data_IF_645163349513
#
_entry.id   IF_645163349513
#
_cell.length_a   1.000
_cell.length_b   1.000
_cell.length_c   1.000
_cell.angle_alpha   90.00
_cell.angle_beta   90.00
_cell.angle_gamma   90.00
#
_symmetry.space_group_name_H-M   'P 1'
#
loop_
_entity.id
_entity.type
_entity.pdbx_description
1 polymer ?
#
# COMPACT_ATOMS: atom_id res chain seq x y z
N UNK A 1 -17.28 38.79 -36.74
CA UNK A 1 -17.82 37.79 -36.03
C UNK A 1 -16.46 37.11 -35.00
N UNK A 2 -16.93 37.80 -33.69
CA UNK A 2 -15.49 36.87 -32.99
C UNK A 2 -16.26 36.06 -31.64
N UNK A 3 -15.53 35.15 -31.59
CA UNK A 3 -16.12 34.15 -30.78
C UNK A 3 -15.32 34.02 -29.65
N UNK A 4 -16.15 34.99 -28.40
CA UNK A 4 -15.30 35.17 -26.71
C UNK A 4 -15.72 33.76 -26.22
N UNK A 5 -14.30 32.68 -26.44
CA UNK A 5 -13.99 31.50 -26.14
C UNK A 5 -14.23 31.84 -24.24
N UNK A 6 -15.00 31.36 -23.74
CA UNK A 6 -15.43 31.60 -21.96
C UNK A 6 -14.17 30.93 -21.46
N UNK A 7 -13.49 31.52 -20.49
CA UNK A 7 -11.94 31.52 -20.11
C UNK A 7 -12.35 30.00 -19.05
N UNK A 8 -12.55 29.27 -18.40
CA UNK A 8 -13.47 28.73 -17.48
C UNK A 8 -12.08 28.77 -15.65
N UNK A 9 -13.37 29.65 -15.04
CA UNK A 9 -12.87 30.37 -14.20
C UNK A 9 -11.98 28.60 -13.24
N UNK A 10 -10.66 29.24 -13.08
CA UNK A 10 -9.90 28.07 -11.93
C UNK A 10 -10.60 27.87 -11.01
N UNK A 11 -11.01 26.75 -10.66
CA UNK A 11 -11.88 26.36 -8.95
C UNK A 11 -10.84 26.08 -8.37
N UNK A 12 -10.41 27.19 -7.82
CA UNK A 12 -9.94 27.24 -6.81
C UNK A 12 -10.06 26.09 -5.73
N UNK A 13 -9.49 25.15 -5.60
CA UNK A 13 -10.07 24.14 -4.98
C UNK A 13 -9.64 24.35 -3.20
N UNK A 14 -10.35 24.52 -2.37
CA UNK A 14 -10.19 24.96 -1.16
C UNK A 14 -9.09 24.19 -0.69
N UNK A 15 -8.06 24.80 0.00
CA UNK A 15 -7.49 23.90 0.92
C UNK A 15 -7.98 23.29 2.19
N UNK A 16 -8.48 21.85 1.13
CA UNK A 16 -8.56 21.28 2.20
C UNK A 16 -8.21 21.09 3.48
N UNK A 17 -8.77 20.64 4.29
CA UNK A 17 -8.65 20.07 6.00
C UNK A 17 -7.35 19.32 6.11
N UNK A 18 -7.26 18.75 4.91
CA UNK A 18 -6.10 17.30 4.62
C UNK A 18 -4.53 17.77 4.00
N UNK A 19 -4.93 19.03 3.78
CA UNK A 19 -3.27 19.60 3.31
C UNK A 19 -2.82 19.91 4.74
N UNK A 20 -3.43 20.43 5.80
CA UNK A 20 -2.76 20.64 7.12
C UNK A 20 -2.17 19.35 7.94
N UNK A 21 -2.15 18.62 7.60
CA UNK A 21 -1.71 17.25 8.17
C UNK A 21 -0.62 16.66 7.49
N UNK A 22 -0.19 16.90 5.85
CA UNK A 22 0.77 16.47 4.99
C UNK A 22 1.84 16.38 5.48
N UNK A 23 2.08 17.42 7.00
CA UNK A 23 3.66 17.51 7.45
C UNK A 23 3.86 15.99 7.97
N UNK A 24 2.60 15.86 8.52
CA UNK A 24 2.89 14.62 9.88
C UNK A 24 2.52 12.82 8.98
N UNK A 25 1.82 13.04 7.81
CA UNK A 25 2.18 11.98 7.08
C UNK A 25 3.68 11.91 6.72
N UNK A 26 4.84 12.89 6.14
CA UNK A 26 5.75 12.52 5.49
C UNK A 26 6.68 12.25 7.37
N UNK A 27 6.11 13.31 8.28
CA UNK A 27 7.27 12.63 9.05
C UNK A 27 6.94 11.27 10.36
N UNK A 28 5.70 10.86 9.39
CA UNK A 28 5.22 9.14 9.70
C UNK A 28 5.94 9.00 9.35
N UNK A 29 6.27 8.80 7.77
CA UNK A 29 7.07 7.74 6.34
C UNK A 29 8.49 7.96 7.02
N UNK A 30 9.19 9.09 7.60
CA UNK A 30 10.25 9.29 7.95
C UNK A 30 10.61 8.51 9.36
N UNK A 31 9.29 8.50 10.27
CA UNK A 31 10.19 7.58 11.54
C UNK A 31 9.77 6.35 10.76
N UNK A 32 8.75 5.76 10.06
CA UNK A 32 8.82 4.05 9.23
C UNK A 32 10.06 3.61 8.53
N UNK A 33 10.56 4.92 8.40
CA UNK A 33 11.54 4.09 7.03
C UNK A 33 13.32 4.22 8.21
N UNK A 34 13.06 5.20 9.53
CA UNK A 34 14.01 4.63 10.11
C UNK A 34 13.77 3.56 11.26
N UNK A 35 12.60 3.24 11.74
CA UNK A 35 12.72 2.12 12.08
C UNK A 35 12.76 0.68 10.99
N UNK A 36 12.06 0.87 10.39
CA UNK A 36 13.08 -0.13 8.97
C UNK A 36 14.23 -0.76 9.27
N UNK A 37 14.74 0.63 9.01
CA UNK A 37 16.61 0.18 9.17
C UNK A 37 16.72 -0.32 10.49
N UNK A 38 16.60 0.24 11.61
CA UNK A 38 16.77 -0.15 12.87
C UNK A 38 16.21 -1.89 12.99
N UNK A 39 15.12 -2.13 12.85
CA UNK A 39 14.43 -3.12 13.05
C UNK A 39 15.41 -4.50 12.00
N UNK A 40 15.98 -3.64 10.65
CA UNK A 40 16.67 -4.94 9.92
C UNK A 40 18.02 -4.89 10.24
N UNK A 41 18.26 -3.96 11.23
CA UNK A 41 19.68 -4.14 11.54
C UNK A 41 19.72 -4.96 12.83
N UNK A 42 18.61 -5.04 13.56
CA UNK A 42 18.44 -5.69 15.03
C UNK A 42 18.12 -7.51 14.46
N UNK A 43 17.29 -7.44 13.31
CA UNK A 43 16.84 -8.67 12.91
C UNK A 43 18.63 -9.30 12.42
N UNK A 44 19.49 -8.23 11.45
CA UNK A 44 20.60 -9.12 10.97
C UNK A 44 21.44 -9.63 12.04
N UNK A 45 21.29 -8.86 13.12
CA UNK A 45 22.27 -9.18 13.90
C UNK A 45 21.62 -10.67 15.29
N UNK A 46 20.88 -10.98 14.81
CA UNK A 46 19.53 -12.06 15.45
C UNK A 46 19.92 -13.50 15.01
N UNK A 47 20.48 -14.19 16.38
CA UNK A 47 20.51 -16.14 15.72
C UNK A 47 19.30 -16.31 14.59
N UNK A 48 19.64 -17.19 13.44
CA UNK A 48 18.27 -17.55 12.45
C UNK A 48 17.60 -18.86 14.10
N UNK A 49 16.53 -18.74 13.26
CA UNK A 49 15.66 -19.95 13.98
C UNK A 49 15.20 -19.70 15.33
N UNK A 50 15.23 -17.99 15.56
CA UNK A 50 14.61 -17.70 17.07
C UNK A 50 13.43 -16.77 16.76
N UNK A 51 12.20 -16.59 17.51
CA UNK A 51 11.27 -16.03 17.61
C UNK A 51 10.95 -14.70 17.70
N UNK A 52 12.79 -14.33 17.97
CA UNK A 52 12.66 -12.31 18.42
C UNK A 52 13.39 -12.27 16.97
N UNK A 53 14.34 -12.94 15.88
CA UNK A 53 14.38 -12.97 14.45
C UNK A 53 13.04 -12.33 13.67
N UNK A 54 12.00 -13.76 13.62
CA UNK A 54 10.80 -13.97 13.35
C UNK A 54 10.20 -12.53 13.31
N UNK A 55 9.83 -12.17 14.76
CA UNK A 55 9.44 -10.99 15.23
C UNK A 55 9.76 -9.52 14.58
N UNK A 56 11.17 -9.57 14.05
CA UNK A 56 12.09 -8.26 13.86
C UNK A 56 11.82 -8.89 12.17
N UNK A 57 11.73 -9.82 11.58
CA UNK A 57 11.08 -9.42 10.39
C UNK A 57 9.96 -8.84 10.08
N UNK A 58 8.80 -9.40 10.41
CA UNK A 58 7.59 -8.70 10.66
C UNK A 58 7.55 -7.31 10.77
N UNK A 59 8.47 -6.67 11.81
CA UNK A 59 8.36 -5.00 12.36
C UNK A 59 8.76 -4.72 10.83
N UNK A 60 9.90 -5.43 10.38
CA UNK A 60 10.60 -4.62 9.11
C UNK A 60 9.79 -4.64 8.04
N UNK A 61 8.99 -5.58 7.67
CA UNK A 61 7.82 -5.86 6.59
C UNK A 61 6.84 -4.74 7.06
N UNK A 62 6.37 -4.43 8.24
CA UNK A 62 5.30 -3.45 8.39
C UNK A 62 5.93 -2.12 8.70
N UNK A 63 6.94 -1.63 8.69
CA UNK A 63 7.44 -0.54 9.00
C UNK A 63 7.84 0.03 7.25
N UNK A 64 8.36 -0.93 6.39
CA UNK A 64 8.65 -0.67 4.99
C UNK A 64 6.99 -0.57 4.89
N UNK A 65 6.36 -1.24 4.73
CA UNK A 65 4.59 -0.85 4.09
C UNK A 65 4.22 0.78 4.45
N UNK A 66 4.59 0.85 5.70
CA UNK A 66 4.39 2.58 6.28
C UNK A 66 4.98 3.49 5.37
N UNK A 67 5.90 3.17 5.57
CA UNK A 67 7.55 4.24 4.65
C UNK A 67 6.76 4.39 3.39
N UNK A 68 6.53 3.39 2.65
CA UNK A 68 5.73 3.32 1.09
C UNK A 68 4.40 4.48 0.72
N UNK A 69 3.22 3.95 1.98
CA UNK A 69 1.82 4.00 1.99
C UNK A 69 1.61 5.46 2.55
N UNK A 70 2.17 5.97 3.71
CA UNK A 70 2.34 7.31 4.65
C UNK A 70 2.28 8.28 3.12
N UNK A 71 3.35 8.59 2.23
CA UNK A 71 3.62 9.57 1.61
C UNK A 71 2.20 9.71 0.51
N UNK A 72 1.50 8.60 0.62
CA UNK A 72 0.49 8.98 -0.55
C UNK A 72 -1.10 8.42 0.11
N UNK A 73 -1.31 8.50 1.76
CA UNK A 73 -2.09 8.27 2.11
C UNK A 73 -3.13 9.68 1.95
N UNK A 74 -2.52 11.37 2.22
CA UNK A 74 -3.87 12.77 2.28
C UNK A 74 -4.14 12.56 0.44
N UNK A 75 -3.79 11.79 -0.40
CA UNK A 75 -4.16 11.83 -1.73
C UNK A 75 -5.42 11.35 -2.16
N UNK A 76 -5.24 10.15 -1.46
CA UNK A 76 -6.26 9.32 -1.43
C UNK A 76 -7.71 9.32 -0.75
N UNK A 77 -9.03 8.62 -1.24
CA UNK A 77 -10.38 8.99 -0.76
C UNK A 77 -10.30 8.66 0.90
N UNK A 78 -9.92 7.55 1.23
CA UNK A 78 -10.15 6.78 2.60
C UNK A 78 -8.80 6.27 3.26
N UNK A 79 -7.84 7.37 3.77
CA UNK A 79 -6.36 7.11 3.94
C UNK A 79 -6.37 5.91 4.83
N UNK A 80 -6.93 5.59 6.10
CA UNK A 80 -6.75 4.88 7.03
C UNK A 80 -6.94 3.61 6.13
N UNK A 81 -7.86 3.32 5.32
CA UNK A 81 -8.05 2.06 4.58
C UNK A 81 -7.17 1.57 4.15
N UNK A 82 -6.57 2.73 3.38
CA UNK A 82 -5.50 2.98 2.45
C UNK A 82 -3.89 2.21 3.04
N UNK A 83 -4.06 2.62 4.27
CA UNK A 83 -2.54 2.37 5.19
C UNK A 83 -2.86 1.05 4.97
N UNK A 84 -4.43 0.62 6.31
CA UNK A 84 -4.11 -1.01 6.29
C UNK A 84 -4.14 -1.82 5.50
N UNK A 85 -4.61 -1.49 4.31
CA UNK A 85 -4.67 -2.28 2.95
C UNK A 85 -3.10 -2.74 2.91
N UNK A 86 -2.34 -1.40 2.96
CA UNK A 86 -0.37 -1.75 2.84
C UNK A 86 -0.10 -2.25 3.86
N UNK A 87 -0.33 -2.41 4.77
CA UNK A 87 0.15 -2.79 6.00
C UNK A 87 -0.14 -4.70 6.09
N UNK A 88 -1.46 -5.17 5.24
CA UNK A 88 -2.58 -6.16 4.91
C UNK A 88 -1.38 -6.84 3.57
N UNK A 89 -1.25 -5.76 2.95
CA UNK A 89 -0.67 -6.57 1.54
C UNK A 89 1.00 -7.05 2.08
N UNK A 90 1.47 -6.28 2.93
CA UNK A 90 3.20 -6.51 3.22
C UNK A 90 3.18 -7.58 4.24
N UNK A 91 1.93 -8.25 5.19
CA UNK A 91 1.82 -9.13 6.39
C UNK A 91 1.26 -10.68 5.68
N UNK A 92 0.25 -10.11 5.02
CA UNK A 92 -0.10 -11.39 4.48
C UNK A 92 0.20 -12.19 3.48
N UNK A 93 1.34 -11.69 2.88
CA UNK A 93 1.92 -12.74 2.22
C UNK A 93 3.06 -13.54 3.15
N UNK A 94 3.61 -13.40 4.26
CA UNK A 94 3.75 -14.36 5.27
C UNK A 94 3.26 -15.51 6.04
N UNK A 95 1.66 -15.02 5.63
CA UNK A 95 0.98 -16.12 6.12
C UNK A 95 0.82 -17.36 5.39
N UNK A 96 1.52 -17.53 4.28
CA UNK A 96 2.09 -18.68 3.28
C UNK A 96 3.12 -19.34 4.50
N UNK A 97 3.93 -18.86 4.66
CA UNK A 97 4.87 -19.35 5.41
C UNK A 97 4.08 -20.71 6.86
N UNK A 98 3.10 -19.92 7.54
CA UNK A 98 2.29 -21.51 8.24
C UNK A 98 1.94 -22.20 7.51
N UNK A 99 1.20 -22.41 6.09
CA UNK A 99 1.01 -22.93 5.36
C UNK A 99 1.60 -24.22 4.92
N UNK A 100 3.31 -23.50 4.40
CA UNK A 100 4.33 -24.08 4.23
C UNK A 100 4.97 -24.88 5.20
N UNK A 101 5.04 -24.37 6.79
CA UNK A 101 5.64 -25.11 7.60
C UNK A 101 4.63 -26.16 8.40
N UNK A 102 3.48 -26.31 8.28
CA UNK A 102 2.38 -26.90 8.78
C UNK A 102 2.70 -26.50 10.26
N UNK A 103 2.54 -24.79 10.81
CA UNK A 103 3.25 -24.70 11.98
C UNK A 103 3.01 -22.74 12.07
N UNK A 104 2.33 -22.96 13.43
CA UNK A 104 1.75 -21.59 13.82
C UNK A 104 3.39 -21.01 14.69
N UNK A 105 4.17 -21.98 14.64
CA UNK A 105 5.58 -21.37 15.60
C UNK A 105 6.38 -21.01 14.44
N UNK A 106 6.40 -19.07 14.54
CA UNK A 106 7.08 -18.38 14.06
C UNK A 106 8.68 -19.02 13.96
N UNK A 107 9.48 -19.54 14.39
CA UNK A 107 11.25 -20.66 14.40
C UNK A 107 10.88 -21.10 12.96
N UNK A 108 9.63 -21.63 13.15
CA UNK A 108 9.31 -23.19 11.99
C UNK A 108 8.68 -22.66 10.36
N UNK A 109 8.38 -21.51 10.59
CA UNK A 109 7.68 -20.80 9.64
C UNK A 109 9.41 -19.78 8.73
N UNK A 110 10.30 -19.49 9.84
CA UNK A 110 11.26 -19.18 9.08
C UNK A 110 12.62 -19.56 8.97
N UNK A 111 12.82 -20.92 9.11
CA UNK A 111 14.04 -21.97 8.86
C UNK A 111 13.40 -22.89 8.11
N UNK A 112 12.26 -22.40 7.17
CA UNK A 112 11.55 -23.38 5.84
C UNK A 112 13.59 -23.41 4.66
N UNK A 113 13.60 -24.73 4.43
CA UNK A 113 14.34 -24.46 3.34
C UNK A 113 13.99 -23.40 1.94
N UNK A 114 13.29 -23.29 1.64
CA UNK A 114 13.09 -22.18 0.99
C UNK A 114 11.56 -21.58 1.25
N UNK A 115 11.74 -20.32 0.03
CA UNK A 115 10.16 -19.44 0.28
C UNK A 115 9.00 -20.22 -0.25
N UNK A 116 8.12 -19.81 0.28
CA UNK A 116 7.01 -20.57 -0.63
C UNK A 116 6.38 -19.65 -1.98
N UNK A 117 6.00 -20.47 -2.99
CA UNK A 117 5.87 -19.66 -4.22
C UNK A 117 5.34 -18.42 -4.77
N UNK A 118 4.70 -18.24 -3.82
CA UNK A 118 3.64 -16.66 -3.43
C UNK A 118 4.78 -15.47 -3.44
N UNK A 119 6.04 -15.80 -2.69
CA UNK A 119 6.81 -15.01 -2.48
C UNK A 119 8.07 -14.43 -3.94
N UNK A 120 7.08 -14.62 -5.20
CA UNK A 120 7.43 -13.79 -6.38
C UNK A 120 7.03 -12.96 -6.95
N UNK A 121 7.88 -12.14 -7.87
CA UNK A 121 7.52 -11.42 -8.63
C UNK A 121 6.02 -10.98 -9.50
N UNK A 122 6.16 -12.82 -10.17
CA UNK A 122 5.16 -12.72 -10.85
C UNK A 122 3.92 -12.92 -10.06
N UNK A 123 4.14 -13.69 -8.65
CA UNK A 123 2.28 -13.52 -8.34
C UNK A 123 2.64 -12.00 -7.47
N UNK A 124 3.10 -11.64 -7.29
CA UNK A 124 3.42 -9.90 -6.52
C UNK A 124 2.06 -9.13 -7.50
N UNK A 125 3.14 -9.34 -8.71
CA UNK A 125 2.49 -8.30 -10.04
C UNK A 125 1.19 -8.70 -10.28
N UNK A 126 0.93 -10.11 -10.45
CA UNK A 126 -0.40 -10.33 -10.96
C UNK A 126 -1.76 -10.28 -9.65
N UNK A 127 -1.48 -10.84 -8.36
CA UNK A 127 -2.13 -10.05 -7.43
C UNK A 127 -2.24 -8.51 -7.18
N UNK A 128 -1.58 -8.10 -7.77
CA UNK A 128 -1.36 -6.43 -7.61
C UNK A 128 -2.83 -5.90 -8.72
N UNK A 129 -2.27 -6.07 -9.76
CA UNK A 129 -3.09 -6.33 -10.43
C UNK A 129 -4.37 -6.38 -10.75
N UNK A 130 -4.75 -7.41 -10.48
CA UNK A 130 -6.28 -8.45 -9.92
C UNK A 130 -6.83 -7.41 -9.52
N UNK A 131 -5.99 -7.16 -7.90
CA UNK A 131 -6.53 -6.08 -6.80
C UNK A 131 -7.11 -4.74 -7.22
N UNK A 132 -6.39 -4.29 -8.15
CA UNK A 132 -6.58 -3.30 -8.65
C UNK A 132 -7.89 -2.94 -9.82
N UNK A 133 -7.88 -3.93 -10.26
CA UNK A 133 -9.03 -4.31 -10.93
C UNK A 133 -10.63 -4.31 -10.22
N UNK A 134 -10.42 -5.24 -8.85
CA UNK A 134 -11.87 -5.03 -8.43
C UNK A 134 -11.61 -3.88 -7.47
N UNK A 135 -11.24 -3.06 -7.11
CA UNK A 135 -11.05 -1.71 -6.20
C UNK A 135 -10.32 -0.45 -6.87
N UNK A 136 -10.83 0.19 -7.80
CA UNK A 136 -10.23 1.14 -8.38
C UNK A 136 -8.83 1.35 -7.51
N UNK A 137 -7.82 2.20 -8.43
CA UNK A 137 -6.36 2.19 -8.12
C UNK A 137 -6.32 3.41 -7.53
N UNK A 138 -6.91 4.62 -6.33
CA UNK A 138 -6.93 5.13 -5.83
C UNK A 138 -7.33 4.54 -4.25
N UNK A 139 -7.34 3.87 -3.90
CA UNK A 139 -8.03 3.15 -2.56
C UNK A 139 -7.05 1.61 -1.76
N UNK A 140 -7.77 0.86 -1.67
CA UNK A 140 -7.53 -0.37 -1.30
C UNK A 140 -6.29 -0.93 -2.50
N UNK A 141 -6.80 -1.05 -3.16
CA UNK A 141 -5.94 -1.67 -4.79
C UNK A 141 -4.00 -1.02 -5.02
N UNK A 142 -3.76 0.38 -4.73
CA UNK A 142 -3.21 0.91 -4.66
C UNK A 142 -2.21 1.04 -3.11
N UNK A 143 -2.99 0.58 -2.16
CA UNK A 143 -2.51 0.48 -0.88
C UNK A 143 -1.81 -1.30 -0.90
N UNK A 144 -2.35 -1.62 -0.94
CA UNK A 144 -2.01 -3.40 -1.35
C UNK A 144 -1.01 -3.59 -2.22
N UNK A 145 -1.02 -2.65 -3.46
CA UNK A 145 0.58 -2.75 -4.47
C UNK A 145 1.42 -2.40 -4.16
N UNK A 146 1.52 -1.30 -3.16
CA UNK A 146 2.65 -0.80 -2.52
C UNK A 146 2.94 -1.49 -1.19
N UNK A 147 2.21 -2.54 -0.46
CA UNK A 147 2.51 -3.28 0.47
C UNK A 147 2.95 -4.73 0.17
N UNK A 148 2.67 -4.90 -0.95
CA UNK A 148 3.47 -6.24 -1.12
C UNK A 148 4.71 -6.14 -2.13
N UNK A 149 4.75 -4.51 -3.02
CA UNK A 149 5.74 -3.95 -3.67
C UNK A 149 6.85 -4.16 -2.62
N UNK A 150 6.52 -3.58 -1.43
CA UNK A 150 7.72 -3.15 -0.52
C UNK A 150 8.03 -4.82 0.74
N UNK A 151 7.25 -5.38 0.49
CA UNK A 151 7.42 -6.80 0.78
C UNK A 151 8.49 -7.25 -0.13
N UNK A 152 8.08 -7.60 -1.26
CA UNK A 152 8.92 -8.46 -2.11
C UNK A 152 10.37 -7.64 -2.29
N UNK A 153 10.48 -6.46 -2.61
CA UNK A 153 12.02 -5.34 -2.55
C UNK A 153 12.64 -5.82 -1.20
N UNK A 154 12.06 -5.79 0.10
CA UNK A 154 12.82 -6.41 1.10
C UNK A 154 13.78 -8.07 0.89
N UNK A 155 12.81 -8.64 0.71
CA UNK A 155 13.08 -10.12 0.72
C UNK A 155 14.07 -10.57 -0.38
N UNK A 156 13.83 -9.73 -1.73
CA UNK A 156 15.75 -9.74 -2.38
C UNK A 156 16.72 -9.23 -2.18
N UNK A 157 16.77 -8.15 -0.98
CA UNK A 157 17.80 -8.15 -0.30
C UNK A 157 17.67 -8.72 1.17
N UNK A 158 17.62 -10.16 1.56
CA UNK A 158 17.37 -10.99 2.67
C UNK A 158 17.48 -11.86 2.36
N UNK A 159 17.18 -12.40 1.33
CA UNK A 159 17.24 -13.90 0.92
C UNK A 159 17.15 -14.31 -0.03
N UNK A 160 16.96 -13.05 -1.05
CA UNK A 160 16.33 -13.24 -2.40
C UNK A 160 14.91 -13.90 -2.51
N UNK A 161 14.05 -13.66 -4.16
CA UNK A 161 12.70 -13.84 -4.43
C UNK A 161 13.00 -14.48 -5.48
N UNK A 162 11.81 -14.97 -6.14
CA UNK A 162 11.43 -15.77 -7.35
C UNK A 162 11.22 -14.51 -8.58
N UNK A 163 11.79 -14.36 -9.62
CA UNK A 163 11.12 -13.20 -10.48
C UNK A 163 9.79 -14.21 -10.83
N UNK A 164 9.96 -14.71 -12.04
CA UNK A 164 8.89 -16.18 -12.72
C UNK A 164 8.83 -17.32 -12.85
N UNK A 165 9.82 -17.90 -12.83
CA UNK A 165 10.56 -19.27 -12.17
C UNK A 165 10.71 -19.64 -10.86
N UNK A 166 9.77 -20.47 -9.71
CA UNK A 166 10.14 -20.67 -8.45
C UNK A 166 11.95 -21.14 -8.28
N UNK A 167 12.77 -21.76 -9.31
CA UNK A 167 13.72 -22.33 -9.38
C UNK A 167 14.61 -21.00 -9.41
N UNK A 168 14.57 -19.81 -9.74
CA UNK A 168 15.91 -18.79 -10.00
C UNK A 168 15.41 -17.91 -8.91
N UNK A 169 16.16 -17.80 -8.00
CA UNK A 169 16.30 -16.36 -6.85
C UNK A 169 16.78 -15.50 -7.25
N UNK A 170 16.47 -13.99 -7.28
CA UNK A 170 17.19 -13.31 -7.77
C UNK A 170 17.42 -12.46 -6.11
N UNK A 171 18.75 -12.11 -6.27
CA UNK A 171 19.22 -11.05 -4.98
C UNK A 171 19.55 -9.98 -5.12
N UNK A 172 18.90 -8.62 -4.50
CA UNK A 172 20.05 -7.63 -4.74
C UNK A 172 20.63 -7.25 -3.24
N UNK A 173 21.74 -5.99 -3.76
CA UNK A 173 22.10 -6.04 -2.32
C UNK A 173 21.47 -4.86 -1.88
N UNK A 174 21.09 -5.06 -0.21
CA UNK A 174 19.88 -4.36 0.19
C UNK A 174 20.46 -2.70 0.57
N UNK A 175 21.17 -1.98 -0.03
CA UNK A 175 21.18 -0.14 -0.22
C UNK A 175 20.20 -0.31 -1.70
N UNK A 176 20.27 -0.99 -2.45
CA UNK A 176 20.20 -0.86 -3.54
C UNK A 176 18.27 -0.79 -3.51
N UNK A 177 17.81 -2.57 -2.58
CA UNK A 177 16.39 -2.53 -2.11
C UNK A 177 15.64 -1.54 -1.65
N UNK A 178 16.69 -0.95 -0.67
CA UNK A 178 16.00 0.36 0.43
C UNK A 178 15.63 1.81 -1.05
N UNK A 179 16.90 1.79 -1.51
CA UNK A 179 16.79 2.96 -2.98
C UNK A 179 15.60 2.89 -3.48
N UNK A 180 15.03 1.12 -3.98
CA UNK A 180 14.46 0.71 -4.89
C UNK A 180 12.78 1.22 -3.85
N UNK A 181 12.78 0.55 -2.52
CA UNK A 181 11.55 1.02 -1.79
C UNK A 181 11.48 3.00 -1.13
N UNK A 182 12.12 3.18 -1.63
CA UNK A 182 11.74 4.89 -1.29
C UNK A 182 11.23 5.47 -2.72
N UNK A 183 11.99 4.64 -3.77
CA UNK A 183 11.33 4.90 -5.30
C UNK A 183 9.90 4.51 -5.27
N UNK A 184 9.36 3.67 -4.64
CA UNK A 184 8.00 2.66 -4.75
C UNK A 184 7.26 4.01 -4.16
N UNK A 185 7.30 4.55 -2.60
CA UNK A 185 6.94 5.52 -2.20
C UNK A 185 6.50 6.91 -3.19
N UNK A 186 8.25 6.95 -3.49
CA UNK A 186 7.33 8.15 -4.91
C UNK A 186 6.26 8.08 -5.66
N UNK A 187 6.48 6.95 -6.50
CA UNK A 187 5.57 6.63 -7.58
C UNK A 187 4.48 5.92 -6.74
N UNK A 188 4.05 5.44 -5.55
CA UNK A 188 3.06 5.19 -4.91
C UNK A 188 2.41 6.87 -5.02
N UNK A 189 2.84 8.02 -4.59
CA UNK A 189 2.22 8.87 -3.77
C UNK A 189 1.35 9.83 -5.37
N UNK A 190 3.01 9.82 -6.59
CA UNK A 190 2.67 10.33 -7.76
C UNK A 190 1.39 9.33 -7.95
N UNK A 191 1.06 8.20 -8.11
CA UNK A 191 -0.46 7.59 -8.57
C UNK A 191 -1.36 8.14 -7.82
N UNK A 192 -1.14 8.03 -6.79
CA UNK A 192 -2.14 8.43 -6.24
C UNK A 192 -2.47 10.17 -5.95
N UNK A 193 -2.01 10.75 -6.49
CA UNK A 193 -2.27 12.23 -7.36
C UNK A 193 -2.36 12.78 -8.81
N UNK A 194 -2.34 11.59 -9.26
CA UNK A 194 -2.79 11.36 -10.81
C UNK A 194 -4.08 10.86 -11.00
N UNK A 195 -4.49 10.08 -10.21
CA UNK A 195 -5.64 9.43 -10.42
C UNK A 195 -6.74 10.48 -10.57
N UNK A 196 -8.32 9.67 -11.25
CA UNK A 196 -9.12 10.86 -11.56
C UNK A 196 -9.81 10.21 -10.04
N UNK A 197 -10.81 12.25 -9.90
CA UNK A 197 -11.68 12.01 -8.60
C UNK A 197 -12.53 10.25 -9.12
N UNK A 198 -13.30 9.65 -8.33
CA UNK A 198 -14.89 8.70 -8.22
C UNK A 198 -15.35 9.88 -8.42
N UNK A 199 -15.88 9.26 -9.87
CA UNK A 199 -17.62 9.88 -9.94
C UNK A 199 -18.05 9.86 -8.25
N UNK A 200 -18.64 10.83 -7.81
CA UNK A 200 -19.38 10.50 -6.87
C UNK A 200 -20.93 10.28 -7.05
N UNK A 201 -21.35 9.32 -6.95
CA UNK A 201 -22.80 8.66 -6.88
C UNK A 201 -23.64 10.20 -6.77
N UNK A 202 -23.76 10.88 -7.60
CA UNK A 202 -24.78 11.89 -7.57
C UNK A 202 -26.01 11.58 -7.92
N UNK A 203 -26.32 10.39 -7.07
CA UNK A 203 -27.83 9.71 -7.08
C UNK A 203 -28.41 9.25 -5.54
N UNK A 204 -28.90 10.46 -4.31
CA UNK A 204 -29.55 10.20 -3.33
C UNK A 204 -29.70 11.49 -2.92
N UNK A 205 -29.46 12.75 -2.98
CA UNK A 205 -29.85 13.70 -3.00
C UNK A 205 -30.80 14.64 -3.25
N UNK A 206 -31.19 13.89 -5.45
CA UNK A 206 -31.78 14.55 -6.49
C UNK A 206 -33.12 13.95 -6.01
N UNK A 207 -33.35 12.85 -5.41
CA UNK A 207 -34.78 12.27 -5.23
C UNK A 207 -35.31 12.93 -4.20
N UNK A 208 -35.38 13.31 -3.32
CA UNK A 208 -35.97 13.53 -1.85
C UNK A 208 -36.27 15.45 -1.89
N UNK A 209 -36.24 15.96 -3.55
CA UNK A 209 -36.87 16.94 -3.91
C UNK A 209 -38.16 17.33 -5.06
N UNK A 210 -38.35 15.75 -5.07
CA UNK A 210 -39.66 15.36 -5.94
C UNK A 210 -40.55 15.31 -5.33
N UNK A 211 -40.65 14.97 -3.80
CA UNK A 211 -42.21 14.37 -3.10
C UNK A 211 -42.64 16.05 -2.72
N UNK A 212 -42.72 17.25 -3.19
CA UNK A 212 -43.93 18.07 -3.48
C UNK A 212 -45.06 17.54 -3.02
N UNK A 213 -46.06 18.04 -1.62
CA UNK A 213 -47.14 17.83 -1.24
C UNK A 213 -48.32 18.93 -1.77
N UNK A 214 -48.76 17.92 -3.15
CA UNK A 214 -49.73 18.72 -3.89
C UNK A 214 -51.03 18.70 -3.13
N UNK A 215 -51.44 19.97 -2.75
CA UNK A 215 -52.03 20.15 -1.79
C UNK A 215 -53.36 19.33 -2.40
N UNK A 216 -54.04 18.31 -1.41
CA UNK A 216 -55.82 18.02 -1.75
C UNK A 216 -56.49 19.37 -0.83
N UNK A 217 -56.89 20.52 -1.42
CA UNK A 217 -57.95 21.32 -0.68
C UNK A 217 -59.34 20.89 -1.38
N UNK A 218 -60.20 20.18 -0.38
CA UNK A 218 -61.71 19.78 -1.26
C UNK A 218 -62.36 20.02 -0.31
N UNK A 219 -63.36 21.34 -0.18
CA UNK A 219 -64.58 21.56 0.00
C UNK A 219 -64.98 21.46 1.64
#
# INVERSE_FOLDING_TARGET
MLHSGHLSRGHRRGLSIWSRHYGLYLLGAGIAAILHLLFHRAWMKTTNGTARRALLDGLSHGSAALAVTLPAAPLVPEPGWFVAAGLAGSLALDLDHIVAAQSLRLEHCMTMPGRPPTHSFLFVLLASVALAGLRPWRGLGLGLFLGLGSHLLRDLGTGGAPALHPRRVYELAYPACFLLTAGLAVIGRLLAASSPPLPFASSAAGEADRRSPVGDAIA
#
